data_IF_251904239748
#
_entry.id   IF_251904239748
#
_cell.length_a   1.000
_cell.length_b   1.000
_cell.length_c   1.000
_cell.angle_alpha   90.00
_cell.angle_beta   90.00
_cell.angle_gamma   90.00
#
_symmetry.space_group_name_H-M   'P 1'
#
loop_
_entity.id
_entity.type
_entity.pdbx_description
1 polymer ?
#
# COMPACT_ATOMS: atom_id res chain seq x y z
N UNK A 1 8.80 25.56 -0.58
CA UNK A 1 9.49 24.25 0.12
C UNK A 1 9.10 23.02 -0.58
N UNK A 2 10.62 22.43 -1.10
CA UNK A 2 10.02 20.66 -1.53
C UNK A 2 8.60 19.85 -1.03
N UNK A 3 8.36 19.64 -1.41
CA UNK A 3 7.96 17.80 -0.96
C UNK A 3 9.04 17.07 0.23
N UNK A 4 8.52 16.64 0.88
CA UNK A 4 7.26 16.77 1.82
C UNK A 4 7.51 17.29 3.39
N UNK A 5 7.92 18.14 3.27
CA UNK A 5 8.41 19.27 4.16
C UNK A 5 7.50 20.54 4.38
N UNK A 6 6.66 20.32 3.07
CA UNK A 6 5.14 21.04 3.43
C UNK A 6 4.50 20.36 4.02
N UNK A 7 3.50 20.95 5.19
CA UNK A 7 2.45 19.87 5.48
C UNK A 7 1.31 19.34 4.66
N UNK A 8 1.53 18.33 4.45
CA UNK A 8 0.01 17.94 3.19
C UNK A 8 -0.91 18.90 2.84
N UNK A 9 -1.86 18.72 3.64
CA UNK A 9 -2.86 19.77 3.59
C UNK A 9 -2.48 21.11 2.98
N UNK A 10 -1.22 21.73 3.39
CA UNK A 10 -0.68 22.91 2.57
C UNK A 10 -0.15 22.76 1.26
N UNK A 11 0.36 21.83 1.25
CA UNK A 11 0.66 21.09 -0.08
C UNK A 11 -0.51 20.92 -1.16
N UNK A 12 -1.60 20.60 -0.64
CA UNK A 12 -2.88 20.37 -1.52
C UNK A 12 -3.40 21.74 -1.92
N UNK A 13 -3.27 22.35 -1.01
CA UNK A 13 -3.99 24.11 -1.17
C UNK A 13 -2.92 24.39 -2.47
N UNK A 14 -1.71 24.08 -2.61
CA UNK A 14 -0.80 25.20 -4.02
C UNK A 14 -1.09 23.62 -5.53
N UNK A 15 -1.92 23.10 -5.26
CA UNK A 15 -2.35 22.46 -6.62
C UNK A 15 -2.69 20.96 -6.34
N UNK A 16 -2.80 20.32 -7.17
CA UNK A 16 -3.10 18.85 -7.71
C UNK A 16 -1.87 18.08 -6.72
N UNK A 17 -1.88 17.28 -6.32
CA UNK A 17 -0.78 16.09 -5.77
C UNK A 17 -1.18 14.57 -6.79
N UNK A 18 -0.24 13.97 -7.17
CA UNK A 18 -0.13 13.22 -8.16
C UNK A 18 0.21 11.88 -7.06
N UNK A 19 -0.62 10.92 -7.19
CA UNK A 19 -0.14 9.67 -6.60
C UNK A 19 0.15 8.74 -7.24
N UNK A 20 0.85 7.50 -7.17
CA UNK A 20 1.28 6.38 -7.74
C UNK A 20 0.31 6.02 -8.52
N UNK A 21 1.10 4.49 -8.86
CA UNK A 21 -0.18 3.57 -9.69
C UNK A 21 -0.04 1.96 -8.97
N UNK A 22 -0.01 1.21 -9.59
CA UNK A 22 -0.38 -0.21 -9.13
C UNK A 22 0.84 -0.68 -8.62
N UNK A 23 0.61 -1.61 -7.69
CA UNK A 23 1.33 -2.04 -7.04
C UNK A 23 1.52 -3.85 -7.38
N UNK A 24 -0.15 -4.72 -7.42
CA UNK A 24 -0.14 -5.67 -7.94
C UNK A 24 0.25 -6.11 -9.23
N UNK A 25 -0.43 -5.62 -10.11
CA UNK A 25 0.30 -5.74 -11.49
C UNK A 25 1.82 -5.60 -11.62
N UNK A 26 2.18 -4.79 -10.76
CA UNK A 26 4.15 -4.43 -11.20
C UNK A 26 4.64 -5.38 -10.28
N UNK A 27 4.32 -6.39 -9.45
CA UNK A 27 4.65 -7.43 -8.55
C UNK A 27 4.61 -9.00 -9.22
N UNK A 28 3.16 -8.96 -9.86
CA UNK A 28 2.94 -9.53 -10.92
C UNK A 28 3.58 -9.88 -11.92
N UNK A 29 4.46 -8.72 -12.48
CA UNK A 29 5.16 -8.47 -14.22
C UNK A 29 6.69 -9.12 -13.73
N UNK A 30 6.82 -8.66 -12.50
CA UNK A 30 8.17 -9.32 -11.90
C UNK A 30 8.34 -10.77 -11.33
N UNK A 31 7.03 -11.08 -11.48
CA UNK A 31 7.02 -13.34 -11.06
C UNK A 31 6.69 -13.30 -9.45
N UNK A 32 5.93 -12.45 -8.90
CA UNK A 32 5.79 -12.71 -7.46
C UNK A 32 4.02 -12.69 -7.76
N UNK A 33 3.63 -14.29 -7.94
CA UNK A 33 2.40 -14.21 -8.59
C UNK A 33 1.45 -14.67 -7.53
N UNK A 34 -0.39 -14.42 -7.67
CA UNK A 34 -1.41 -14.21 -6.94
C UNK A 34 -1.77 -15.32 -6.38
N UNK A 35 -0.84 -16.80 -5.98
CA UNK A 35 -1.05 -17.57 -5.25
C UNK A 35 -0.47 -17.01 -3.92
N UNK A 36 0.00 -15.89 -3.77
CA UNK A 36 0.17 -15.72 -2.65
C UNK A 36 -0.50 -13.93 -2.50
N UNK A 37 -0.90 -13.11 -1.30
CA UNK A 37 -1.00 -11.99 -1.06
C UNK A 37 -0.22 -10.96 -1.28
N UNK A 38 -0.42 -10.11 -2.43
CA UNK A 38 0.30 -8.73 -2.85
C UNK A 38 0.73 -8.22 -1.55
N UNK A 39 -0.01 -8.27 -0.17
CA UNK A 39 0.37 -7.82 0.85
C UNK A 39 1.51 -8.58 1.77
N UNK A 40 1.79 -9.34 1.44
CA UNK A 40 3.12 -10.26 1.93
C UNK A 40 4.17 -10.30 1.36
N UNK A 41 4.27 -9.49 -0.51
CA UNK A 41 5.58 -9.26 -0.31
C UNK A 41 6.24 -8.31 0.49
N UNK A 42 5.60 -7.63 0.91
CA UNK A 42 6.17 -6.53 2.16
C UNK A 42 6.84 -7.19 3.15
N UNK A 43 7.10 -8.66 3.40
CA UNK A 43 7.98 -9.49 3.98
C UNK A 43 8.96 -10.42 2.98
N UNK A 44 7.84 -10.94 2.52
CA UNK A 44 8.51 -12.51 1.19
C UNK A 44 9.56 -11.52 0.36
N UNK A 45 8.90 -10.06 -0.33
CA UNK A 45 9.94 -9.76 -1.02
C UNK A 45 10.25 -8.47 -1.52
N UNK A 46 10.44 -8.07 -0.20
CA UNK A 46 10.68 -6.21 0.26
C UNK A 46 11.79 -5.42 -1.20
N UNK A 47 12.63 -6.24 -1.54
CA UNK A 47 13.43 -5.61 -2.55
C UNK A 47 12.37 -5.13 -4.19
N UNK A 48 11.34 -6.14 -3.80
CA UNK A 48 10.45 -5.54 -5.12
C UNK A 48 9.86 -4.88 -4.85
N UNK A 49 8.84 -4.76 -3.93
CA UNK A 49 8.04 -3.63 -3.27
C UNK A 49 8.99 -2.36 -3.03
N UNK A 50 10.16 -1.99 -3.10
CA UNK A 50 10.86 -0.68 -2.77
C UNK A 50 10.92 -0.57 -4.21
N UNK A 51 11.92 -1.33 -5.24
CA UNK A 51 12.18 -0.58 -6.29
C UNK A 51 10.78 -0.03 -7.24
N UNK A 52 10.09 -1.03 -7.10
CA UNK A 52 8.45 -0.17 -7.47
C UNK A 52 8.00 1.12 -6.93
N UNK A 53 8.38 1.44 -5.38
CA UNK A 53 7.78 2.29 -5.04
C UNK A 53 9.29 3.70 -5.16
N UNK A 54 10.40 3.04 -5.92
CA UNK A 54 11.32 4.06 -6.23
C UNK A 54 11.22 4.61 -7.37
N UNK A 55 10.60 3.43 -8.24
CA UNK A 55 10.33 4.19 -9.84
C UNK A 55 9.05 4.76 -9.88
N UNK A 56 8.05 4.72 -9.25
CA UNK A 56 7.45 5.96 -9.07
C UNK A 56 7.92 6.97 -8.49
N UNK A 57 8.65 6.90 -7.46
CA UNK A 57 9.11 8.59 -6.88
C UNK A 57 10.02 8.66 -8.19
N UNK A 58 10.78 8.43 -8.82
CA UNK A 58 11.86 8.66 -9.95
C UNK A 58 11.05 9.31 -11.05
N UNK A 59 10.00 8.84 -11.12
CA UNK A 59 8.56 9.02 -12.35
C UNK A 59 7.69 10.02 -11.96
N UNK A 60 8.36 10.80 -10.89
CA UNK A 60 7.48 12.21 -10.36
C UNK A 60 6.18 11.89 -9.06
N UNK A 61 5.88 10.92 -8.93
CA UNK A 61 4.76 10.70 -7.95
C UNK A 61 5.06 11.32 -6.39
N UNK A 62 4.27 12.39 -6.09
CA UNK A 62 4.23 13.28 -5.13
C UNK A 62 3.59 12.51 -3.92
N UNK A 63 2.97 11.47 -3.77
CA UNK A 63 2.57 10.68 -2.90
C UNK A 63 2.45 9.13 -3.22
N UNK A 64 3.11 8.25 -2.25
CA UNK A 64 3.19 6.60 -2.31
C UNK A 64 2.18 6.21 -1.66
N UNK A 65 1.66 5.54 -2.36
CA UNK A 65 0.74 4.48 -1.40
C UNK A 65 1.33 3.06 -0.77
N UNK A 66 0.94 2.82 0.53
CA UNK A 66 1.87 1.92 0.94
C UNK A 66 1.04 0.78 0.64
N UNK A 67 1.57 -0.56 0.32
CA UNK A 67 1.24 -1.76 -0.42
C UNK A 67 0.81 -2.38 0.94
N UNK A 68 -0.34 -2.27 1.23
CA UNK A 68 -1.15 -2.22 2.71
C UNK A 68 -2.46 -2.88 2.71
N UNK A 69 -3.14 -2.33 0.65
CA UNK A 69 -4.45 -2.27 0.42
C UNK A 69 -5.54 -3.42 0.87
N UNK A 70 -4.86 -4.79 1.37
CA UNK A 70 -5.27 -6.00 1.55
C UNK A 70 -4.90 -6.44 2.46
N UNK A 71 -4.20 -5.72 3.61
CA UNK A 71 -3.42 -6.14 4.59
C UNK A 71 -4.76 -6.48 6.29
N UNK A 72 -5.59 -6.65 5.77
CA UNK A 72 -6.80 -6.60 6.86
C UNK A 72 -6.67 -8.15 7.39
N UNK A 73 -7.30 -8.41 8.53
CA UNK A 73 -7.49 -10.28 8.98
C UNK A 73 -8.18 -10.66 7.78
N UNK A 74 -9.33 -10.32 7.68
CA UNK A 74 -10.08 -11.19 6.70
C UNK A 74 -9.45 -11.52 5.17
N UNK A 75 -9.08 -10.31 4.27
CA UNK A 75 -8.51 -11.05 3.07
C UNK A 75 -6.77 -11.36 3.41
N UNK A 76 -5.85 -11.43 4.13
CA UNK A 76 -5.28 -12.03 4.94
C UNK A 76 -5.26 -13.78 5.31
N UNK A 77 -6.79 -14.10 6.00
CA UNK A 77 -7.10 -14.68 6.15
C UNK A 77 -7.14 -16.20 5.20
N UNK A 78 -7.61 -15.60 3.91
CA UNK A 78 -7.63 -16.20 2.83
C UNK A 78 -6.24 -17.01 2.14
N UNK A 79 -5.29 -16.27 2.86
CA UNK A 79 -3.28 -17.13 2.34
C UNK A 79 -2.72 -17.70 3.65
N UNK A 80 -3.68 -17.76 5.13
CA UNK A 80 -3.28 -18.44 5.80
C UNK A 80 -1.98 -17.44 6.37
N UNK A 81 -2.37 -16.10 6.28
CA UNK A 81 -1.43 -15.02 6.62
C UNK A 81 -1.90 -14.03 7.86
N UNK A 82 -2.98 -14.08 8.11
CA UNK A 82 -3.52 -13.29 9.29
C UNK A 82 -2.94 -12.66 10.46
N UNK A 83 -2.04 -13.87 10.47
CA UNK A 83 -1.33 -13.85 12.34
C UNK A 83 -0.19 -12.70 12.04
N UNK A 84 0.30 -12.29 10.65
CA UNK A 84 1.40 -11.70 10.17
C UNK A 84 1.10 -10.07 10.01
N UNK A 85 -0.53 -9.82 10.58
CA UNK A 85 -1.01 -8.35 10.10
C UNK A 85 -0.34 -7.14 10.21
N UNK A 86 -0.14 -7.31 11.43
CA UNK A 86 1.11 -5.92 12.28
C UNK A 86 2.10 -5.84 11.18
N UNK A 87 2.96 -7.24 10.81
CA UNK A 87 4.20 -7.55 10.62
C UNK A 87 4.52 -6.73 9.20
N UNK A 88 3.33 -6.89 8.22
CA UNK A 88 2.63 -6.66 7.15
C UNK A 88 2.44 -5.56 7.31
N UNK A 89 1.59 -4.58 7.62
CA UNK A 89 1.13 -3.55 7.58
C UNK A 89 2.55 -2.41 7.89
N UNK A 90 3.50 -2.74 9.43
CA UNK A 90 4.33 -1.97 9.50
C UNK A 90 5.30 -1.65 8.35
N UNK A 91 5.53 -3.37 7.88
CA UNK A 91 6.76 -3.89 6.61
C UNK A 91 6.32 -2.06 5.27
N UNK A 92 5.10 -2.42 5.10
CA UNK A 92 4.65 -1.60 3.66
C UNK A 92 4.67 -0.42 3.92
N UNK A 93 4.88 0.26 5.10
CA UNK A 93 4.48 1.80 5.48
C UNK A 93 5.86 2.09 5.41
N UNK A 94 6.46 0.90 6.04
CA UNK A 94 8.04 1.33 6.19
C UNK A 94 9.02 1.14 4.78
N UNK A 95 8.42 0.50 3.63
CA UNK A 95 9.50 0.50 2.61
C UNK A 95 8.98 1.40 1.66
N UNK A 96 7.36 1.93 1.88
CA UNK A 96 7.04 3.36 1.20
C UNK A 96 8.13 4.22 1.58
N UNK A 97 8.15 4.37 3.18
CA UNK A 97 8.83 5.67 3.09
C UNK A 97 10.80 5.54 3.24
N UNK A 98 11.58 4.57 3.42
CA UNK A 98 12.54 4.40 2.40
C UNK A 98 12.58 4.88 1.18
N UNK A 99 11.78 4.24 0.24
CA UNK A 99 11.41 4.42 -1.36
C UNK A 99 11.39 5.80 -1.24
N UNK A 100 10.80 6.51 -0.55
CA UNK A 100 10.51 8.39 -0.44
C UNK A 100 11.13 8.81 -0.35
N UNK A 101 12.39 8.61 0.25
CA UNK A 101 13.72 9.55 0.85
C UNK A 101 13.75 11.03 0.88
N UNK A 102 12.27 11.19 2.03
CA UNK A 102 12.06 12.77 2.18
C UNK A 102 11.57 13.39 0.53
N UNK A 103 11.27 12.77 -0.63
CA UNK A 103 10.72 13.20 -1.59
C UNK A 103 9.47 13.30 -2.21
N UNK A 104 8.72 12.04 -1.42
CA UNK A 104 7.27 11.97 -1.70
C UNK A 104 6.39 12.24 0.12
N UNK A 105 5.19 12.53 -0.04
CA UNK A 105 4.23 11.83 1.03
C UNK A 105 3.97 10.42 0.90
N UNK A 106 3.92 9.49 2.01
CA UNK A 106 3.22 8.25 1.89
C UNK A 106 2.20 8.52 2.77
N UNK A 107 0.70 7.34 1.88
CA UNK A 107 -0.80 7.14 2.58
C UNK A 107 -0.43 5.85 2.80
N UNK A 108 -1.21 5.25 3.51
CA UNK A 108 -1.61 4.06 4.29
C UNK A 108 -2.49 3.37 3.27
N UNK A 109 -2.77 2.45 2.97
CA UNK A 109 -4.24 2.19 1.95
C UNK A 109 -5.11 1.06 2.82
N UNK A 110 -6.22 1.27 2.97
CA UNK A 110 -6.85 1.01 3.78
C UNK A 110 -8.01 0.36 3.05
N UNK A 111 -8.04 -1.07 2.75
CA UNK A 111 -9.14 -1.35 1.02
C UNK A 111 -10.34 -2.44 2.08
N UNK A 112 -11.07 -2.62 1.35
CA UNK A 112 -11.98 -3.54 1.93
C UNK A 112 -12.26 -4.52 2.71
N UNK A 113 -12.93 -5.27 3.49
CA UNK A 113 -12.96 -6.33 3.78
C UNK A 113 -13.68 -7.77 3.22
N UNK A 114 -14.30 -7.21 2.01
CA UNK A 114 -15.13 -8.04 1.48
C UNK A 114 -16.05 -8.61 1.58
N UNK A 115 -16.44 -8.06 3.12
CA UNK A 115 -17.85 -8.26 3.64
C UNK A 115 -18.57 -7.11 3.66
N UNK A 116 -19.85 -7.76 3.59
CA UNK A 116 -21.16 -6.33 3.71
C UNK A 116 -21.82 -6.38 5.27
N UNK A 117 -21.51 -5.06 5.33
CA UNK A 117 -21.73 -3.92 6.98
C UNK A 117 -22.80 -3.61 6.63
N UNK A 118 -23.42 -3.95 7.71
CA UNK A 118 -24.69 -3.58 8.26
C UNK A 118 -25.98 -3.65 7.00
N UNK A 119 -26.02 -4.61 6.32
CA UNK A 119 -27.15 -4.88 5.54
C UNK A 119 -28.47 -5.74 6.55
N UNK A 120 -29.57 -5.17 5.90
CA UNK A 120 -30.83 -5.76 6.79
C UNK A 120 -30.93 -7.36 6.19
N UNK A 121 -29.74 -8.18 5.72
CA UNK A 121 -29.34 -9.53 5.55
C UNK A 121 -28.75 -9.76 6.52
N UNK A 122 -27.85 -9.41 7.16
CA UNK A 122 -26.41 -9.61 8.40
C UNK A 122 -27.69 -10.73 9.44
N UNK A 123 -29.02 -10.49 9.48
CA UNK A 123 -29.85 -11.03 10.68
C UNK A 123 -30.21 -12.92 10.35
N UNK A 124 -29.86 -13.34 9.44
CA UNK A 124 -30.15 -14.14 8.86
C UNK A 124 -29.06 -15.25 8.19
N UNK A 125 -27.88 -15.32 9.17
CA UNK A 125 -27.18 -16.85 8.46
C UNK A 125 -26.05 -16.97 9.85
#
# INVERSE_FOLDING_TARGET
>A
MPLPDTPFLDALKRGPLVFDGAMGTQLYERGYFITRSFDEANLARPDLVLDIHREYVAAGAHILEANTFGANRVLLGRYGAQDHLRDINRAGVRLARQASDGRAYVAGSVGPTGRMTGGLNDERR
#
